data_IF_501669894414
#
_entry.id   IF_501669894414
#
_cell.length_a   1.000
_cell.length_b   1.000
_cell.length_c   1.000
_cell.angle_alpha   90.00
_cell.angle_beta   90.00
_cell.angle_gamma   90.00
#
_symmetry.space_group_name_H-M   'P 1'
#
loop_
_entity.id
_entity.type
_entity.pdbx_description
1 polymer ?
#
# COMPACT_ATOMS: atom_id res chain seq x y z
N UNK A 1 -3.38 38.60 -2.98
CA UNK A 1 -3.95 38.30 -1.84
C UNK A 1 -3.35 36.53 -2.05
N UNK A 2 -2.34 36.18 -1.41
CA UNK A 2 -1.93 34.71 -1.10
C UNK A 2 -2.97 34.16 0.10
N UNK A 3 -3.86 33.74 -0.01
CA UNK A 3 -4.48 32.94 0.86
C UNK A 3 -3.43 31.51 1.34
N UNK A 4 -2.72 31.72 2.48
CA UNK A 4 -2.45 30.60 2.83
C UNK A 4 -3.23 29.46 3.41
N UNK A 5 -3.45 28.64 2.52
CA UNK A 5 -4.46 27.32 2.96
C UNK A 5 -4.03 26.98 4.10
N UNK A 6 -4.76 26.30 5.47
CA UNK A 6 -4.47 25.27 6.16
C UNK A 6 -4.47 23.68 5.94
N UNK A 7 -4.01 22.98 6.74
CA UNK A 7 -3.18 21.56 6.27
C UNK A 7 -4.44 21.03 7.25
N UNK A 8 -5.02 19.55 6.56
CA UNK A 8 -6.08 18.98 7.02
C UNK A 8 -5.46 18.04 7.28
N UNK A 9 -5.58 17.46 8.86
CA UNK A 9 -4.39 16.39 9.33
C UNK A 9 -5.43 14.81 9.49
N UNK A 10 -6.43 14.96 9.54
CA UNK A 10 -7.32 13.77 9.17
C UNK A 10 -6.82 12.90 8.73
N UNK A 11 -6.64 13.08 7.54
CA UNK A 11 -5.88 12.49 6.19
C UNK A 11 -4.57 11.64 6.85
N UNK A 12 -3.42 12.42 7.08
CA UNK A 12 -2.44 12.73 8.03
C UNK A 12 -2.16 11.83 9.55
N UNK A 13 -3.15 11.54 10.50
CA UNK A 13 -3.37 10.60 11.21
C UNK A 13 -3.84 10.07 11.76
N UNK A 14 -5.21 9.41 9.94
CA UNK A 14 -4.98 8.08 10.01
C UNK A 14 -6.74 7.74 9.44
N UNK A 15 -6.83 6.25 9.40
CA UNK A 15 -7.68 5.23 8.44
C UNK A 15 -8.69 4.50 9.83
N UNK A 16 -9.85 4.63 9.64
CA UNK A 16 -10.79 3.55 9.97
C UNK A 16 -10.88 2.27 9.54
N UNK A 17 -10.19 2.13 8.33
CA UNK A 17 -9.61 0.42 7.75
C UNK A 17 -9.33 -0.37 9.25
N UNK A 18 -10.19 -1.07 9.25
CA UNK A 18 -9.61 -2.50 9.97
C UNK A 18 -9.09 -3.34 9.65
N UNK A 19 -7.63 -2.89 10.33
CA UNK A 19 -6.54 -3.88 9.94
C UNK A 19 -7.25 -5.43 10.09
N UNK A 20 -7.26 -6.09 9.07
CA UNK A 20 -7.92 -7.30 8.86
C UNK A 20 -7.10 -8.12 9.82
N UNK A 21 -5.47 -8.30 10.09
CA UNK A 21 -4.84 -8.83 10.51
C UNK A 21 -4.83 -8.66 12.23
N UNK A 22 -5.39 -7.12 12.42
CA UNK A 22 -5.73 -6.89 13.77
C UNK A 22 -6.70 -8.31 14.34
N UNK A 23 -7.93 -7.61 13.39
CA UNK A 23 -9.37 -8.45 13.20
C UNK A 23 -9.35 -9.82 13.55
N UNK A 24 -8.38 -10.66 12.66
CA UNK A 24 -7.65 -12.06 12.75
C UNK A 24 -7.41 -12.30 14.05
N UNK A 25 -6.41 -11.25 15.01
CA UNK A 25 -5.52 -11.12 16.16
C UNK A 25 -6.81 -11.81 17.45
N UNK A 26 -7.84 -10.41 17.27
CA UNK A 26 -8.65 -10.11 18.12
C UNK A 26 -10.26 -11.76 18.08
N UNK A 27 -10.19 -11.61 16.86
CA UNK A 27 -11.28 -13.25 16.46
C UNK A 27 -10.46 -14.80 17.36
N UNK A 28 -9.20 -14.40 17.10
CA UNK A 28 -8.89 -15.81 18.08
C UNK A 28 -8.84 -15.90 19.06
N UNK A 29 -8.37 -14.65 19.72
CA UNK A 29 -8.40 -14.79 21.52
C UNK A 29 -10.04 -14.65 21.83
N UNK A 30 -11.06 -14.32 20.81
CA UNK A 30 -12.67 -14.41 21.14
C UNK A 30 -12.97 -16.34 21.20
N UNK A 31 -12.31 -16.66 19.62
CA UNK A 31 -13.19 -18.34 19.11
C UNK A 31 -12.17 -19.23 19.68
N UNK A 32 -10.87 -19.29 19.72
CA UNK A 32 -10.22 -19.95 20.08
C UNK A 32 -9.24 -20.94 19.16
N UNK A 33 -9.51 -20.54 17.96
CA UNK A 33 -9.26 -21.36 17.24
C UNK A 33 -9.41 -20.29 15.28
N UNK A 34 -8.20 -20.44 14.75
CA UNK A 34 -7.36 -19.97 13.71
C UNK A 34 -8.53 -20.06 12.64
N UNK A 35 -8.95 -21.10 12.39
CA UNK A 35 -10.00 -21.47 11.28
C UNK A 35 -11.44 -20.76 11.78
N UNK A 36 -11.52 -20.60 12.67
CA UNK A 36 -13.33 -19.66 13.16
C UNK A 36 -13.06 -18.43 12.85
N UNK A 37 -11.86 -17.98 13.62
CA UNK A 37 -11.28 -16.36 13.10
C UNK A 37 -11.48 -15.99 11.48
N UNK A 38 -10.54 -16.65 10.70
CA UNK A 38 -10.84 -17.01 9.38
C UNK A 38 -11.86 -16.00 8.73
N UNK A 39 -13.09 -17.46 9.27
CA UNK A 39 -14.38 -17.67 8.64
C UNK A 39 -15.06 -16.34 9.35
N UNK A 40 -15.19 -15.59 10.33
CA UNK A 40 -15.22 -14.42 11.08
C UNK A 40 -14.65 -13.23 10.12
N UNK A 41 -13.41 -12.76 9.87
CA UNK A 41 -12.92 -11.78 9.34
C UNK A 41 -13.04 -11.98 7.98
N UNK A 42 -14.11 -12.55 7.33
CA UNK A 42 -14.02 -13.04 5.71
C UNK A 42 -12.64 -12.99 4.74
N UNK A 43 -12.16 -13.91 5.38
CA UNK A 43 -10.90 -14.41 4.78
C UNK A 43 -10.76 -15.78 4.30
N UNK A 44 -9.71 -16.00 3.81
CA UNK A 44 -8.95 -17.82 3.53
C UNK A 44 -8.53 -17.75 5.14
N UNK A 45 -8.26 -19.23 5.72
CA UNK A 45 -7.48 -19.81 6.38
C UNK A 45 -5.84 -19.83 6.26
N UNK A 46 -5.47 -19.49 4.76
CA UNK A 46 -4.59 -19.33 4.42
C UNK A 46 -3.73 -17.22 4.67
N UNK A 47 -4.97 -16.99 4.55
CA UNK A 47 -4.78 -15.70 4.61
C UNK A 47 -4.72 -15.34 5.76
N UNK A 48 -5.33 -15.88 7.52
CA UNK A 48 -5.16 -15.94 8.41
C UNK A 48 -4.04 -16.52 9.25
N UNK A 49 -3.37 -17.36 8.77
CA UNK A 49 -2.07 -17.56 8.99
C UNK A 49 -1.06 -16.64 8.83
N UNK A 50 -1.13 -16.04 7.35
CA UNK A 50 -0.50 -14.51 7.24
C UNK A 50 -0.42 -13.74 7.72
N UNK A 51 -1.43 -13.57 8.10
CA UNK A 51 -1.95 -12.42 9.31
C UNK A 51 -1.18 -12.52 11.08
N UNK A 52 -1.09 -13.76 11.35
CA UNK A 52 -0.76 -13.94 12.53
C UNK A 52 1.05 -14.00 12.40
N UNK A 53 1.33 -14.67 11.18
CA UNK A 53 3.09 -14.28 11.12
C UNK A 53 3.59 -12.88 10.35
N UNK A 54 2.41 -12.29 9.91
CA UNK A 54 3.23 -10.88 9.79
C UNK A 54 3.17 -10.34 10.78
N UNK A 55 1.91 -10.08 11.84
CA UNK A 55 2.20 -8.81 13.10
C UNK A 55 2.81 -9.58 13.80
N UNK A 56 2.99 -11.01 13.89
CA UNK A 56 4.47 -11.76 14.82
C UNK A 56 6.09 -11.61 14.31
N UNK A 57 6.27 -11.16 12.70
CA UNK A 57 7.32 -10.52 12.66
C UNK A 57 7.43 -9.14 12.83
N UNK A 58 6.27 -8.66 12.69
CA UNK A 58 6.27 -7.19 12.84
C UNK A 58 6.80 -6.57 14.57
N UNK A 59 6.23 -7.38 15.37
CA UNK A 59 6.44 -7.38 17.05
C UNK A 59 7.71 -8.42 17.14
N UNK A 60 8.33 -8.97 16.73
CA UNK A 60 9.50 -10.00 17.05
C UNK A 60 9.08 -11.20 17.69
N UNK A 61 7.98 -11.35 18.12
CA UNK A 61 7.87 -12.11 18.86
C UNK A 61 5.97 -13.00 18.43
N UNK A 62 6.00 -14.61 18.50
CA UNK A 62 4.74 -15.18 18.50
C UNK A 62 3.53 -14.23 19.16
N UNK A 63 2.69 -13.74 18.29
CA UNK A 63 0.91 -13.46 19.19
C UNK A 63 -0.10 -14.63 19.17
N UNK A 64 0.09 -15.63 19.01
CA UNK A 64 -0.31 -16.86 19.46
C UNK A 64 0.15 -18.11 19.24
N UNK A 65 -0.09 -18.96 20.34
CA UNK A 65 0.04 -20.42 20.64
C UNK A 65 -0.74 -21.67 20.58
N UNK A 66 0.17 -23.03 20.51
CA UNK A 66 -1.38 -23.91 20.13
C UNK A 66 -1.26 -23.83 21.67
N UNK A 67 -2.77 -24.19 21.92
CA UNK A 67 -3.44 -24.17 23.08
C UNK A 67 -3.18 -25.98 23.38
N UNK A 68 -2.92 -26.21 24.49
CA UNK A 68 -2.76 -27.47 24.76
C UNK A 68 -3.93 -28.62 25.16
N UNK A 69 -4.25 -29.32 24.34
CA UNK A 69 -5.22 -30.75 25.09
C UNK A 69 -5.95 -31.30 24.10
N UNK A 70 -6.00 -32.62 24.16
CA UNK A 70 -7.18 -33.40 23.85
C UNK A 70 -7.35 -33.94 22.58
N UNK A 71 -7.55 -35.23 22.65
CA UNK A 71 -7.92 -36.17 21.43
C UNK A 71 -8.96 -35.86 20.40
N UNK A 72 -9.40 -34.50 20.26
CA UNK A 72 -10.29 -33.62 19.09
C UNK A 72 -9.31 -32.28 18.78
N UNK A 73 -8.22 -32.34 18.87
CA UNK A 73 -6.49 -31.58 18.00
C UNK A 73 -7.01 -30.24 18.74
N UNK A 74 -5.89 -29.11 18.93
CA UNK A 74 -4.74 -27.96 19.69
C UNK A 74 -5.68 -26.75 19.13
N UNK A 75 -6.73 -26.26 19.91
CA UNK A 75 -6.60 -24.81 19.22
C UNK A 75 -5.72 -23.90 19.72
N UNK A 76 -5.54 -22.43 18.96
CA UNK A 76 -5.48 -21.49 18.89
C UNK A 76 -5.55 -20.79 20.67
N UNK A 77 -4.59 -20.28 21.05
CA UNK A 77 -4.44 -18.79 21.89
C UNK A 77 -3.60 -17.52 21.97
N UNK A 78 -3.84 -16.61 22.29
CA UNK A 78 -3.21 -15.56 22.59
C UNK A 78 -2.39 -15.78 23.46
N UNK A 79 -0.81 -15.15 23.18
CA UNK A 79 -0.09 -15.19 24.04
C UNK A 79 0.09 -13.60 24.88
N UNK A 80 0.46 -13.40 25.86
CA UNK A 80 0.78 -12.37 26.96
C UNK A 80 1.13 -11.29 25.87
N UNK A 81 2.18 -11.51 25.00
CA UNK A 81 2.32 -10.29 23.78
C UNK A 81 1.34 -10.31 22.74
N UNK A 82 0.52 -11.02 22.41
CA UNK A 82 -0.46 -11.27 21.66
C UNK A 82 -1.93 -10.18 22.31
N UNK A 83 -2.12 -10.52 23.41
CA UNK A 83 -3.17 -9.01 24.30
C UNK A 83 -2.40 -7.86 24.32
N UNK A 84 -1.18 -7.98 24.50
CA UNK A 84 -0.28 -6.44 24.57
C UNK A 84 -0.47 -5.73 23.49
N UNK A 85 -0.55 -6.44 22.41
CA UNK A 85 -0.16 -5.52 20.65
C UNK A 85 -1.86 -5.51 20.87
N UNK A 86 -3.23 -6.47 20.84
CA UNK A 86 -4.23 -5.52 21.20
C UNK A 86 -5.05 -4.68 21.66
N UNK A 87 -4.56 -4.27 22.88
CA UNK A 87 -4.38 -3.35 24.03
C UNK A 87 -4.30 -2.67 23.68
N UNK A 88 -2.86 -2.47 22.53
CA UNK A 88 -1.79 -1.63 22.23
C UNK A 88 -2.96 -0.50 21.07
N UNK A 89 -3.16 -1.59 20.54
CA UNK A 89 -4.38 -1.07 19.21
C UNK A 89 -5.22 -0.36 19.58
N UNK A 90 -6.22 -0.78 20.64
CA UNK A 90 -7.03 -0.44 21.17
C UNK A 90 -7.02 1.16 21.70
N UNK A 91 -6.33 1.28 22.29
CA UNK A 91 -5.72 2.32 22.94
C UNK A 91 -5.22 3.85 21.95
N UNK A 92 -4.33 2.97 20.43
CA UNK A 92 -4.33 4.11 19.90
C UNK A 92 -5.52 4.25 18.75
N UNK A 93 -6.38 3.65 18.49
CA UNK A 93 -7.37 3.65 17.62
C UNK A 93 -8.46 4.95 18.59
N UNK A 94 -8.25 4.72 19.98
CA UNK A 94 -9.23 5.49 20.94
C UNK A 94 -8.46 7.00 20.63
N UNK A 95 -7.08 7.03 21.32
CA UNK A 95 -6.52 8.54 21.01
C UNK A 95 -6.83 9.00 19.93
N UNK A 96 -6.71 7.90 18.64
CA UNK A 96 -6.80 8.95 17.30
C UNK A 96 -7.94 9.49 16.96
N UNK A 97 -8.91 8.69 17.66
CA UNK A 97 -10.39 9.13 17.55
C UNK A 97 -10.93 10.36 18.04
N UNK A 98 -10.35 10.53 19.30
CA UNK A 98 -10.04 11.87 20.36
C UNK A 98 -9.26 12.93 19.45
N UNK A 99 -8.68 12.48 19.14
CA UNK A 99 -8.16 13.62 18.12
C UNK A 99 -8.70 14.14 16.75
N UNK A 100 -8.89 13.43 16.15
CA UNK A 100 -9.56 13.45 14.75
C UNK A 100 -11.07 14.28 15.25
N UNK A 101 -12.06 14.08 16.65
CA UNK A 101 -13.02 14.41 16.88
C UNK A 101 -12.71 16.26 17.33
N UNK A 102 -11.23 16.75 17.84
CA UNK A 102 -11.29 17.69 17.87
C UNK A 102 -11.04 18.60 16.87
N UNK A 103 -10.88 17.90 16.07
CA UNK A 103 -10.18 18.66 14.26
C UNK A 103 -11.26 18.92 13.69
N UNK A 104 -12.78 18.01 13.37
CA UNK A 104 -13.80 17.81 12.14
C UNK A 104 -14.45 19.01 13.18
N UNK A 105 -14.45 19.67 14.62
CA UNK A 105 -15.25 20.91 14.43
C UNK A 105 -14.64 22.36 14.07
N UNK A 106 -13.75 21.79 13.43
CA UNK A 106 -12.96 23.16 12.22
C UNK A 106 -13.02 23.34 10.81
N UNK A 107 -14.13 23.35 10.03
CA UNK A 107 -14.24 24.11 8.74
C UNK A 107 -14.12 22.94 7.45
N UNK A 108 -14.82 23.13 6.74
CA UNK A 108 -15.86 22.25 5.65
C UNK A 108 -14.92 22.92 4.26
N UNK A 109 -14.16 22.19 3.64
CA UNK A 109 -13.84 21.08 1.99
C UNK A 109 -12.70 20.23 2.23
N UNK A 110 -12.60 19.45 0.98
CA UNK A 110 -11.63 18.27 1.77
C UNK A 110 -10.52 18.26 0.68
N UNK A 111 -9.51 18.21 1.02
CA UNK A 111 -7.91 17.83 0.63
C UNK A 111 -7.87 16.10 0.21
N UNK A 112 -7.59 15.59 -0.58
CA UNK A 112 -7.28 13.95 -0.90
C UNK A 112 -6.50 13.38 -0.09
N UNK A 113 -7.61 12.86 1.03
CA UNK A 113 -7.15 12.31 1.94
C UNK A 113 -5.89 11.31 2.30
N UNK A 114 -6.09 10.46 0.98
CA UNK A 114 -4.28 9.46 0.69
C UNK A 114 -3.11 10.51 0.79
N UNK A 115 -2.95 11.54 0.53
CA UNK A 115 -1.72 12.12 0.10
C UNK A 115 -1.00 12.57 1.13
N UNK A 116 -1.92 13.19 2.40
CA UNK A 116 -1.26 13.34 4.05
C UNK A 116 -1.15 11.92 4.88
N UNK A 117 -2.31 11.13 4.29
CA UNK A 117 -2.30 9.78 5.02
C UNK A 117 -0.48 9.15 4.68
N UNK A 118 -0.58 9.36 3.39
CA UNK A 118 1.11 8.71 2.83
C UNK A 118 2.34 9.18 3.45
N UNK A 119 2.38 10.56 4.39
CA UNK A 119 3.22 10.87 5.11
C UNK A 119 4.12 10.34 6.31
N UNK A 120 3.57 9.22 6.84
CA UNK A 120 3.80 8.65 8.02
C UNK A 120 4.56 7.26 7.22
N UNK A 121 4.62 7.32 5.83
CA UNK A 121 4.91 6.28 5.25
C UNK A 121 6.65 6.21 5.04
N UNK A 122 7.14 5.53 5.44
CA UNK A 122 8.72 5.42 5.36
C UNK A 122 9.35 4.00 4.34
N UNK A 123 9.69 4.60 3.49
CA UNK A 123 10.22 3.10 2.64
C UNK A 123 11.21 3.68 1.55
N UNK A 124 12.28 2.88 1.12
CA UNK A 124 12.92 3.03 -0.40
C UNK A 124 12.33 2.98 -1.55
N UNK A 125 11.08 2.82 -1.37
CA UNK A 125 10.66 2.69 -2.38
C UNK A 125 9.88 4.28 -3.14
N UNK A 126 10.73 5.04 -4.10
CA UNK A 126 10.84 6.37 -4.36
C UNK A 126 9.73 6.79 -5.17
N UNK A 127 9.09 6.06 -5.84
CA UNK A 127 7.96 5.80 -6.52
C UNK A 127 6.33 5.57 -5.72
N UNK A 128 5.83 6.66 -5.26
CA UNK A 128 4.47 6.53 -4.68
C UNK A 128 3.78 7.53 -4.83
N UNK A 129 2.54 7.14 -5.88
CA UNK A 129 1.61 7.39 -6.18
C UNK A 129 0.44 7.21 -6.05
N UNK A 130 -0.56 8.08 -5.27
CA UNK A 130 -2.06 8.17 -5.29
C UNK A 130 -2.94 7.80 -6.32
N UNK A 131 -3.99 6.80 -5.93
CA UNK A 131 -4.74 5.79 -7.08
C UNK A 131 -5.44 5.33 -6.78
N UNK A 132 -6.85 4.79 -7.12
CA UNK A 132 -7.93 3.88 -7.12
C UNK A 132 -7.91 3.18 -7.85
N UNK A 133 -8.44 1.62 -6.75
CA UNK A 133 -8.70 0.75 -7.51
C UNK A 133 -9.88 1.05 -8.54
N UNK A 134 -9.87 0.96 -9.79
CA UNK A 134 -10.86 0.23 -10.65
C UNK A 134 -11.00 -0.72 -11.43
N UNK A 135 -10.07 -1.75 -11.15
CA UNK A 135 -10.71 -2.75 -11.37
C UNK A 135 -10.00 -4.40 -10.94
N UNK A 136 -10.28 -5.30 -10.64
CA UNK A 136 -10.06 -6.49 -9.39
C UNK A 136 -9.81 -8.19 -10.72
N UNK A 137 -9.08 -9.12 -11.07
CA UNK A 137 -9.17 -9.96 -11.78
C UNK A 137 -8.21 -11.08 -10.91
N UNK A 138 -8.87 -12.08 -9.94
CA UNK A 138 -8.23 -13.30 -9.82
C UNK A 138 -8.04 -14.55 -11.03
N UNK A 139 -7.30 -14.86 -11.09
CA UNK A 139 -6.55 -15.76 -11.92
C UNK A 139 -5.77 -16.59 -10.95
N UNK A 140 -5.99 -17.79 -10.35
CA UNK A 140 -5.54 -18.42 -9.61
C UNK A 140 -5.08 -18.50 -8.43
N UNK A 141 -4.07 -18.57 -7.67
CA UNK A 141 -3.47 -17.86 -6.15
C UNK A 141 -3.23 -16.16 -6.64
N UNK A 142 -2.96 -15.67 -7.35
CA UNK A 142 -2.64 -13.87 -8.00
C UNK A 142 -4.19 -13.33 -8.28
N UNK A 143 -3.98 -12.09 -8.03
CA UNK A 143 -4.66 -11.17 -8.44
C UNK A 143 -4.38 -9.83 -9.12
N UNK A 144 -4.77 -9.69 -10.05
CA UNK A 144 -4.27 -8.53 -11.09
C UNK A 144 -5.40 -7.37 -10.46
N UNK A 145 -4.65 -6.31 -9.86
CA UNK A 145 -5.77 -5.16 -9.66
C UNK A 145 -4.99 -3.93 -10.74
N UNK A 146 -6.24 -3.38 -11.51
CA UNK A 146 -6.27 -2.47 -12.20
C UNK A 146 -5.93 -1.07 -11.35
N UNK A 147 -5.15 0.14 -10.87
CA UNK A 147 -5.58 1.32 -10.48
C UNK A 147 -5.02 2.35 -11.49
N UNK A 148 -5.76 3.00 -11.29
CA UNK A 148 -6.28 4.39 -12.18
C UNK A 148 -5.95 5.77 -10.72
N UNK A 149 -4.40 6.70 -11.88
CA UNK A 149 -4.19 7.63 -11.62
C UNK A 149 -5.08 8.74 -11.88
N UNK A 150 -5.29 10.39 -11.07
CA UNK A 150 -6.14 11.55 -11.55
C UNK A 150 -6.63 11.31 -12.73
N UNK A 151 -5.96 11.49 -13.47
CA UNK A 151 -6.08 11.61 -14.68
C UNK A 151 -6.22 10.37 -15.76
N UNK A 152 -6.69 9.68 -15.38
CA UNK A 152 -7.42 7.94 -15.80
C UNK A 152 -6.23 7.23 -16.31
N UNK A 153 -4.88 7.33 -16.53
CA UNK A 153 -3.78 7.04 -16.33
C UNK A 153 -4.32 5.46 -15.87
N UNK A 154 -3.89 3.91 -16.37
CA UNK A 154 -4.06 3.38 -15.70
C UNK A 154 -2.52 2.37 -15.52
N UNK A 155 -2.47 1.75 -14.01
CA UNK A 155 -1.63 0.81 -13.41
C UNK A 155 -1.91 -0.46 -13.34
N UNK A 156 -1.08 -1.41 -13.61
CA UNK A 156 -1.75 -2.54 -12.96
C UNK A 156 -0.60 -3.27 -12.07
N UNK A 157 -1.41 -3.83 -10.96
CA UNK A 157 -0.25 -4.66 -9.78
C UNK A 157 -0.73 -5.68 -9.89
N UNK A 158 0.02 -6.74 -9.83
CA UNK A 158 0.07 -8.58 -9.65
C UNK A 158 0.55 -8.58 -8.09
N UNK A 159 -0.44 -9.20 -7.19
CA UNK A 159 -0.53 -9.68 -6.21
C UNK A 159 -0.87 -10.87 -5.22
N UNK A 160 -1.29 -11.30 -4.24
CA UNK A 160 -1.71 -12.77 -3.85
C UNK A 160 -2.80 -12.64 -3.74
N UNK A 161 -3.59 -13.28 -3.65
CA UNK A 161 -5.10 -13.28 -3.01
C UNK A 161 -5.32 -13.12 -1.84
N UNK A 162 -4.27 -13.40 -1.14
CA UNK A 162 -4.23 -12.96 0.89
C UNK A 162 -3.64 -12.11 0.93
N UNK A 163 -2.63 -11.51 0.16
CA UNK A 163 -2.63 -9.73 0.15
C UNK A 163 -4.23 -9.40 -0.16
N UNK A 164 -4.58 -9.22 -1.11
CA UNK A 164 -5.59 -8.61 -1.58
C UNK A 164 -6.88 -9.12 0.11
N UNK A 165 -7.24 -9.87 0.66
CA UNK A 165 -7.97 -10.31 1.30
C UNK A 165 -7.71 -9.64 2.63
N UNK A 166 -6.28 -9.30 2.81
CA UNK A 166 -5.93 -8.44 4.57
C UNK A 166 -6.15 -7.24 4.23
N UNK A 167 -5.67 -6.63 2.60
CA UNK A 167 -5.62 -5.44 2.53
C UNK A 167 -7.24 -4.84 2.21
N UNK A 168 -8.18 -5.70 2.57
CA UNK A 168 -9.80 -5.49 2.54
C UNK A 168 -9.81 -4.62 0.84
N UNK A 169 -9.51 -5.09 -0.44
CA UNK A 169 -9.15 -4.40 -1.53
C UNK A 169 -10.71 -4.65 -2.30
N UNK A 170 -11.13 -3.59 -2.46
CA UNK A 170 -12.10 -3.49 -3.21
C UNK A 170 -12.43 -2.29 -4.40
N UNK A 171 -13.29 -2.71 -5.46
CA UNK A 171 -13.16 -1.18 -6.74
C UNK A 171 -13.68 -0.03 -5.94
N UNK A 172 -12.89 1.09 -6.33
CA UNK A 172 -13.32 2.20 -5.87
C UNK A 172 -12.15 2.64 -4.98
N UNK A 173 -11.96 2.00 -3.80
CA UNK A 173 -10.92 1.82 -3.01
C UNK A 173 -9.83 2.92 -3.39
N UNK A 174 -9.13 3.88 -2.56
CA UNK A 174 -8.07 4.75 -2.26
C UNK A 174 -6.91 4.00 -2.11
N UNK A 175 -5.97 4.17 -2.87
CA UNK A 175 -4.20 3.05 -2.84
C UNK A 175 -3.57 3.92 -2.81
N UNK A 176 -2.49 3.67 -2.26
CA UNK A 176 -1.05 3.77 -2.78
C UNK A 176 -0.40 2.93 -3.70
N UNK A 177 0.24 3.18 -5.00
CA UNK A 177 1.12 2.30 -5.88
C UNK A 177 2.20 2.94 -5.40
N UNK A 178 3.36 1.75 -5.15
CA UNK A 178 4.58 1.80 -4.77
C UNK A 178 5.38 1.19 -5.27
N UNK A 179 6.75 1.72 -5.91
CA UNK A 179 7.46 0.72 -6.64
C UNK A 179 9.14 1.80 -6.95
N UNK A 180 10.19 0.91 -6.72
CA UNK A 180 11.12 0.87 -6.64
C UNK A 180 11.25 1.76 -7.61
N UNK A 181 12.54 2.88 -7.62
CA UNK A 181 13.34 3.68 -8.96
C UNK A 181 13.91 2.59 -9.81
N UNK A 182 14.65 1.56 -9.01
CA UNK A 182 15.38 0.48 -10.04
C UNK A 182 14.59 -0.41 -10.51
N UNK A 183 13.46 -0.50 -10.21
CA UNK A 183 12.64 -1.10 -10.77
C UNK A 183 11.63 -0.53 -12.13
N UNK A 184 12.03 0.87 -12.24
CA UNK A 184 11.41 1.46 -13.71
C UNK A 184 12.89 2.26 -14.06
N UNK A 185 12.30 1.20 -15.25
CA UNK A 185 13.09 1.86 -16.75
C UNK A 185 12.55 2.62 -17.88
N UNK A 186 13.66 4.20 -18.00
CA UNK A 186 12.72 4.87 -19.17
C UNK A 186 13.12 4.61 -20.17
N UNK A 187 12.36 4.76 -21.29
CA UNK A 187 13.28 4.89 -22.56
C UNK A 187 12.32 6.27 -23.69
N UNK A 188 12.80 6.78 -24.34
CA UNK A 188 12.70 8.15 -25.00
C UNK A 188 12.23 7.59 -26.48
N UNK A 189 11.30 7.66 -27.15
CA UNK A 189 11.02 7.00 -28.68
C UNK A 189 9.84 5.94 -28.42
N UNK A 190 9.61 5.34 -29.34
CA UNK A 190 8.92 4.23 -29.52
C UNK A 190 9.60 2.63 -29.38
N UNK A 191 10.67 2.79 -29.18
CA UNK A 191 11.25 1.32 -28.99
C UNK A 191 11.72 1.59 -27.97
N UNK A 192 10.31 1.45 -26.29
CA UNK A 192 10.26 0.55 -25.05
C UNK A 192 10.09 -0.53 -24.66
N UNK A 193 10.75 -1.43 -23.71
CA UNK A 193 10.56 -2.98 -23.30
C UNK A 193 8.76 -2.79 -23.28
N UNK A 194 8.21 -4.38 -23.75
CA UNK A 194 7.09 -4.08 -23.32
C UNK A 194 7.12 -4.88 -22.20
N UNK A 195 6.79 -3.68 -21.16
CA UNK A 195 5.96 -3.54 -19.76
C UNK A 195 4.55 -3.51 -19.77
N UNK A 196 3.53 -4.25 -18.63
CA UNK A 196 2.24 -3.93 -18.37
C UNK A 196 2.09 -2.68 -17.88
N UNK A 197 2.55 -1.83 -17.77
CA UNK A 197 2.74 -0.60 -17.67
C UNK A 197 3.38 0.43 -18.23
N UNK A 198 2.80 1.57 -18.85
CA UNK A 198 3.31 2.52 -19.57
C UNK A 198 3.10 4.15 -19.16
N UNK A 199 4.08 4.76 -18.31
CA UNK A 199 3.63 6.18 -18.19
C UNK A 199 4.23 6.90 -19.02
N UNK A 200 3.64 7.95 -19.56
CA UNK A 200 4.27 9.33 -20.31
C UNK A 200 4.50 9.99 -19.47
N UNK A 201 5.56 10.76 -19.47
CA UNK A 201 5.86 11.88 -19.01
C UNK A 201 7.00 12.67 -19.80
N UNK A 202 7.51 13.67 -19.07
CA UNK A 202 8.95 14.75 -19.78
C UNK A 202 9.73 14.24 -18.21
N UNK A 203 11.39 14.83 -19.17
CA UNK A 203 12.55 14.20 -18.16
C UNK A 203 12.79 15.60 -17.78
N UNK A 204 12.61 16.18 -16.01
CA UNK A 204 13.02 17.14 -15.43
C UNK A 204 14.40 17.01 -15.12
N UNK A 205 14.75 16.15 -15.05
CA UNK A 205 16.29 16.07 -14.33
C UNK A 205 16.69 14.66 -14.57
N UNK A 206 18.14 14.68 -15.26
CA UNK A 206 19.11 13.35 -15.24
C UNK A 206 20.26 13.38 -14.52
N UNK A 207 20.83 12.19 -13.35
CA UNK A 207 21.75 12.33 -12.69
C UNK A 207 22.45 10.92 -12.68
N UNK A 208 23.80 11.23 -13.27
CA UNK A 208 24.64 9.67 -13.67
C UNK A 208 25.56 10.56 -14.91
N UNK A 209 26.82 9.39 -14.87
CA UNK A 209 27.50 8.98 -15.69
C UNK A 209 27.44 8.02 -16.50
N UNK A 210 28.52 7.68 -17.53
CA UNK A 210 28.20 6.79 -18.90
C UNK A 210 27.65 5.64 -18.58
N UNK A 211 26.99 4.96 -18.51
CA UNK A 211 25.57 3.79 -18.32
C UNK A 211 24.18 4.18 -17.91
N UNK A 212 24.40 3.91 -16.81
CA UNK A 212 22.72 3.49 -16.43
C UNK A 212 22.65 5.28 -15.59
N UNK A 213 22.19 6.07 -16.27
CA UNK A 213 21.07 7.70 -15.71
C UNK A 213 20.13 7.46 -14.89
N UNK A 214 19.57 7.85 -13.17
CA UNK A 214 18.73 7.94 -12.90
C UNK A 214 18.42 9.42 -13.77
N UNK A 215 16.81 8.86 -13.47
CA UNK A 215 15.97 9.77 -14.53
C UNK A 215 14.76 10.42 -13.49
N UNK A 216 14.13 11.71 -13.63
CA UNK A 216 13.31 12.13 -13.07
C UNK A 216 12.33 12.32 -13.95
N UNK A 217 10.87 12.19 -14.33
CA UNK A 217 9.88 12.56 -14.60
C UNK A 217 9.12 13.16 -14.26
N UNK A 218 8.30 14.24 -14.98
CA UNK A 218 7.34 14.62 -14.88
C UNK A 218 6.02 14.31 -15.71
N UNK A 219 5.66 13.34 -15.03
CA UNK A 219 4.51 12.59 -15.41
C UNK A 219 3.33 13.07 -16.15
N UNK A 220 2.51 13.02 -17.12
CA UNK A 220 1.57 13.49 -17.64
C UNK A 220 0.09 13.84 -16.91
N UNK A 221 0.21 13.09 -15.46
CA UNK A 221 -0.52 13.26 -13.96
C UNK A 221 -0.16 14.29 -13.51
N UNK A 222 0.70 14.46 -14.08
CA UNK A 222 1.43 16.02 -12.83
C UNK A 222 2.28 15.35 -11.55
N UNK A 223 2.27 14.13 -11.65
CA UNK A 223 2.64 13.28 -10.58
C UNK A 223 4.64 13.30 -11.09
N UNK A 224 5.43 13.30 -9.76
CA UNK A 224 6.72 12.68 -10.70
C UNK A 224 7.25 11.27 -10.12
N UNK A 225 7.79 11.24 -11.39
CA UNK A 225 8.77 9.57 -10.88
C UNK A 225 9.87 9.54 -11.25
N UNK A 226 10.66 8.78 -10.75
CA UNK A 226 12.26 8.17 -10.88
C UNK A 226 12.00 6.99 -11.33
N UNK A 227 13.72 6.46 -12.08
CA UNK A 227 13.86 5.23 -12.93
C UNK A 227 15.17 5.81 -13.77
N UNK A 228 15.63 4.61 -14.38
CA UNK A 228 16.83 4.46 -14.78
C UNK A 228 16.79 4.33 -16.53
N UNK A 229 17.47 4.74 -16.63
CA UNK A 229 17.85 4.79 -18.57
C UNK A 229 19.17 4.28 -18.65
N UNK A 230 19.37 3.12 -19.67
CA UNK A 230 20.55 2.48 -20.05
C UNK A 230 21.61 3.16 -20.32
N UNK A 231 20.73 4.29 -21.70
CA UNK A 231 21.64 5.49 -22.93
C UNK A 231 20.99 6.52 -22.19
N UNK A 232 22.03 6.79 -20.87
CA UNK A 232 21.94 8.29 -20.83
C UNK A 232 22.75 9.12 -21.45
N UNK A 233 23.02 8.96 -22.24
CA UNK A 233 23.98 9.73 -22.99
C UNK A 233 23.36 11.11 -24.21
N UNK A 234 22.32 10.46 -24.49
CA UNK A 234 21.13 11.62 -25.35
C UNK A 234 20.11 11.85 -24.74
N UNK A 235 19.61 11.69 -23.53
CA UNK A 235 18.59 11.93 -22.69
C UNK A 235 18.54 13.68 -22.26
N UNK A 236 17.59 14.51 -22.92
CA UNK A 236 18.01 15.85 -22.32
C UNK A 236 16.83 16.24 -21.56
N UNK A 237 16.65 17.24 -21.07
CA UNK A 237 15.95 18.09 -19.77
C UNK A 237 14.57 18.66 -21.14
N UNK A 238 13.54 17.88 -20.41
CA UNK A 238 12.33 18.18 -21.65
C UNK A 238 11.91 17.49 -22.88
N UNK A 239 12.85 16.12 -23.00
CA UNK A 239 12.42 14.96 -23.88
C UNK A 239 10.91 14.33 -23.11
N UNK A 240 10.32 13.93 -24.42
CA UNK A 240 9.25 12.94 -23.98
C UNK A 240 9.92 11.87 -24.17
N UNK A 241 9.43 11.07 -22.89
CA UNK A 241 9.68 9.56 -22.48
C UNK A 241 8.73 8.92 -21.92
N UNK A 242 8.50 7.29 -21.72
CA UNK A 242 7.77 6.53 -21.11
C UNK A 242 8.91 5.94 -19.87
N UNK A 243 8.26 5.42 -18.86
CA UNK A 243 8.50 5.08 -17.43
C UNK A 243 7.49 3.48 -17.80
N UNK A 244 8.65 2.46 -17.84
CA UNK A 244 8.27 0.88 -17.91
C UNK A 244 8.45 0.35 -16.78
N UNK A 245 7.53 -0.34 -15.97
CA UNK A 245 7.43 -0.80 -14.94
C UNK A 245 5.98 -2.53 -15.19
N UNK A 246 6.90 -3.35 -14.52
CA UNK A 246 6.65 -4.54 -14.56
C UNK A 246 5.49 -4.76 -13.04
N UNK A 247 4.13 -5.24 -13.47
CA UNK A 247 2.82 -5.48 -12.81
C UNK A 247 3.71 -6.41 -11.29
N UNK A 248 4.27 -6.86 -11.37
CA UNK A 248 5.24 -7.35 -10.00
C UNK A 248 5.78 -6.40 -9.17
N UNK A 249 6.22 -5.68 -9.80
CA UNK A 249 7.43 -4.25 -9.40
C UNK A 249 6.47 -3.45 -8.53
N UNK A 250 4.94 -3.45 -8.70
CA UNK A 250 4.13 -2.69 -8.51
C UNK A 250 3.43 -3.13 -7.06
N UNK A 251 3.72 -2.54 -5.84
CA UNK A 251 2.80 -2.90 -4.26
C UNK A 251 2.16 -1.80 -4.37
N UNK A 252 0.96 -2.54 -3.83
CA UNK A 252 -0.01 -1.33 -2.94
C UNK A 252 0.19 -1.11 -1.78
N UNK A 253 -0.35 -0.41 -1.15
CA UNK A 253 -0.82 0.54 0.58
C UNK A 253 -2.17 0.90 0.44
N UNK A 254 -2.42 0.65 1.20
CA UNK A 254 -3.77 1.88 1.97
C UNK A 254 -2.56 3.22 2.41
N UNK A 255 -3.30 4.04 1.95
CA UNK A 255 -2.84 5.36 3.06
C UNK A 255 -2.78 5.12 4.33
N UNK A 256 -2.31 5.34 5.48
CA UNK A 256 -2.34 5.33 6.63
C UNK A 256 -3.92 5.75 7.22
#
# INVERSE_FOLDING_TARGET
MNESHPLQLDAALGHDATDKRIDVLRRIGAAGSISEAARGAGISYKAAWQAIETLGNLTGTPLVEKAVGGSGGGGAQLTPAGHRVLRAFDLFVAARQAVMAQLDDEDGVSVPSLGLAALGLRTSMRNQLPCVVADMRTSGAAVRVELALSDGTRLSSRITQESAQLLDLTKGRDVLALCKATAVSVSCGDSGPVSTNTLGGRVVRVSGDTGAAEVSLKLDCGLSMVGFASDAGELNVGDACVAHIDDSSVVIALAG
#
